data_IF_398833493629
#
_entry.id   IF_398833493629
#
_cell.length_a   1.000
_cell.length_b   1.000
_cell.length_c   1.000
_cell.angle_alpha   90.00
_cell.angle_beta   90.00
_cell.angle_gamma   90.00
#
_symmetry.space_group_name_H-M   'P 1'
#
loop_
_entity.id
_entity.type
_entity.pdbx_description
1 polymer ?
#
# COMPACT_ATOMS: atom_id res chain seq x y z
N UNK A 1 -8.56 -21.25 -8.92
CA UNK A 1 -7.39 -20.46 -10.26
C UNK A 1 -6.21 -19.92 -9.26
N UNK A 2 -5.22 -19.91 -9.83
CA UNK A 2 -3.88 -19.20 -9.69
C UNK A 2 -4.14 -17.72 -9.85
N UNK A 3 -3.67 -17.05 -8.60
CA UNK A 3 -4.19 -15.84 -8.21
C UNK A 3 -3.05 -14.86 -8.83
N UNK A 4 -3.24 -13.46 -9.56
CA UNK A 4 -1.83 -12.94 -10.07
C UNK A 4 -0.62 -12.52 -9.12
N UNK A 5 0.50 -12.41 -10.30
CA UNK A 5 1.42 -12.63 -9.66
C UNK A 5 2.45 -10.97 -9.95
N UNK A 6 3.15 -10.23 -9.15
CA UNK A 6 4.23 -9.20 -9.48
C UNK A 6 5.26 -9.19 -8.69
N UNK A 7 5.80 -8.91 -9.83
CA UNK A 7 7.67 -9.02 -9.26
C UNK A 7 8.37 -7.44 -8.63
N UNK A 8 8.24 -7.58 -7.35
CA UNK A 8 9.20 -6.30 -6.86
C UNK A 8 10.86 -6.45 -6.70
N UNK A 9 11.74 -6.13 -7.58
CA UNK A 9 12.87 -6.44 -7.85
C UNK A 9 13.20 -8.05 -7.71
N UNK A 10 14.24 -8.57 -7.44
CA UNK A 10 14.01 -10.27 -7.08
C UNK A 10 13.27 -10.99 -6.22
N UNK A 11 12.10 -10.69 -5.84
CA UNK A 11 10.83 -11.15 -5.17
C UNK A 11 9.65 -10.95 -6.03
N UNK A 12 8.91 -12.43 -6.18
CA UNK A 12 7.47 -12.67 -6.66
C UNK A 12 6.92 -12.14 -5.43
N UNK A 13 5.64 -11.30 -5.54
CA UNK A 13 4.63 -11.66 -4.98
C UNK A 13 3.07 -11.89 -4.96
N UNK A 14 2.17 -12.39 -4.50
CA UNK A 14 0.65 -12.44 -4.65
C UNK A 14 0.15 -12.17 -3.17
N UNK A 15 -1.26 -12.76 -3.26
CA UNK A 15 -1.92 -12.95 -1.88
C UNK A 15 -2.99 -14.02 -2.44
N UNK A 16 -3.12 -14.69 -0.84
CA UNK A 16 -4.25 -15.94 -0.60
C UNK A 16 -5.32 -15.59 0.51
N UNK A 17 -6.26 -16.12 0.07
CA UNK A 17 -7.41 -16.35 1.21
C UNK A 17 -8.26 -17.80 1.59
N UNK A 18 -6.95 -18.60 0.54
CA UNK A 18 -7.25 -20.31 1.11
C UNK A 18 -6.37 -20.64 1.75
N UNK A 19 -7.13 -21.31 3.04
CA UNK A 19 -6.08 -21.21 4.52
C UNK A 19 -6.32 -23.18 4.88
N UNK A 20 -5.26 -24.00 5.31
CA UNK A 20 -5.83 -24.87 6.24
C UNK A 20 -5.87 -24.26 7.49
N UNK A 21 -6.91 -25.41 8.22
CA UNK A 21 -6.86 -25.07 9.39
C UNK A 21 -5.63 -26.16 10.49
N UNK A 22 -5.10 -25.74 11.25
CA UNK A 22 -3.92 -26.07 12.10
C UNK A 22 -4.31 -26.89 13.07
N UNK A 23 -4.94 -25.43 14.05
CA UNK A 23 -4.92 -25.74 15.84
C UNK A 23 -5.97 -24.70 16.37
N UNK A 24 -6.53 -25.44 17.50
CA UNK A 24 -7.17 -24.37 17.94
C UNK A 24 -7.29 -24.42 19.80
N UNK A 25 -7.19 -23.65 20.18
CA UNK A 25 -7.20 -23.72 21.73
C UNK A 25 -8.36 -24.02 22.45
N UNK A 26 -9.30 -24.70 21.78
CA UNK A 26 -11.05 -24.84 22.46
C UNK A 26 -10.33 -26.04 23.34
N UNK A 27 -11.38 -25.66 24.45
CA UNK A 27 -11.41 -26.48 25.72
C UNK A 27 -10.17 -26.74 26.68
N UNK A 28 -9.15 -25.96 26.43
CA UNK A 28 -7.78 -25.64 27.46
C UNK A 28 -8.66 -24.64 28.50
N UNK A 29 -9.23 -23.88 28.63
CA UNK A 29 -9.68 -22.93 29.56
C UNK A 29 -8.79 -21.77 29.28
N UNK A 30 -7.71 -21.73 28.70
CA UNK A 30 -7.32 -20.26 28.03
C UNK A 30 -7.96 -19.28 28.06
N UNK A 31 -7.42 -18.14 28.98
CA UNK A 31 -8.73 -17.14 29.11
C UNK A 31 -8.72 -16.09 27.67
N UNK A 32 -8.19 -16.47 26.68
CA UNK A 32 -8.50 -15.95 25.21
C UNK A 32 -9.07 -16.94 24.18
N UNK A 33 -9.53 -17.34 22.93
CA UNK A 33 -9.96 -17.95 22.87
C UNK A 33 -8.37 -17.82 21.33
N UNK A 34 -8.23 -18.52 20.85
CA UNK A 34 -7.15 -19.01 19.54
C UNK A 34 -7.26 -19.95 18.75
N UNK A 35 -7.23 -19.65 17.28
CA UNK A 35 -7.58 -20.31 16.24
C UNK A 35 -6.22 -19.79 15.22
N UNK A 36 -5.14 -20.74 14.64
CA UNK A 36 -4.43 -20.68 14.17
C UNK A 36 -4.54 -21.22 12.71
N UNK A 37 -3.89 -20.74 11.64
CA UNK A 37 -4.44 -21.47 9.80
C UNK A 37 -3.17 -21.26 9.46
N UNK A 38 -2.81 -22.39 8.49
CA UNK A 38 -1.78 -21.93 7.40
C UNK A 38 -2.44 -21.83 6.05
N UNK A 39 -1.44 -20.34 5.30
CA UNK A 39 -2.06 -19.82 4.35
C UNK A 39 -1.47 -21.18 3.07
N UNK A 40 -2.69 -21.36 1.94
CA UNK A 40 -2.37 -22.18 1.12
C UNK A 40 -0.94 -21.78 0.12
N UNK A 41 0.06 -22.17 -0.37
CA UNK A 41 0.82 -21.72 -1.35
C UNK A 41 0.25 -21.76 -2.88
N UNK A 42 0.91 -21.47 -3.56
CA UNK A 42 0.99 -20.84 -5.02
C UNK A 42 1.88 -21.19 -5.71
N UNK A 43 2.03 -22.61 -5.77
CA UNK A 43 3.00 -23.22 -6.85
C UNK A 43 4.43 -22.64 -5.69
N UNK A 44 5.71 -21.90 -5.95
CA UNK A 44 6.79 -21.53 -5.74
C UNK A 44 6.54 -20.30 -4.52
N UNK A 45 5.06 -20.01 -4.39
CA UNK A 45 4.86 -19.18 -3.47
C UNK A 45 4.85 -19.59 -2.29
N UNK A 46 5.33 -19.32 -1.03
CA UNK A 46 5.07 -19.69 0.02
C UNK A 46 4.11 -18.43 0.98
N UNK A 47 3.91 -18.88 2.25
CA UNK A 47 3.59 -17.93 3.25
C UNK A 47 5.11 -17.71 3.94
N UNK A 48 5.04 -16.33 4.86
CA UNK A 48 5.80 -16.35 5.84
C UNK A 48 5.59 -16.67 7.36
N UNK A 49 4.84 -17.84 7.59
CA UNK A 49 4.39 -17.59 8.54
C UNK A 49 3.06 -18.58 8.72
N UNK A 50 2.45 -18.59 9.58
CA UNK A 50 1.27 -19.19 9.85
C UNK A 50 0.58 -17.89 10.30
N UNK A 51 -0.89 -17.87 10.50
CA UNK A 51 -2.04 -16.72 10.63
C UNK A 51 -2.67 -17.23 12.25
N UNK A 52 -2.93 -16.35 13.02
CA UNK A 52 -3.71 -16.37 14.47
C UNK A 52 -4.92 -15.84 14.79
N UNK A 53 -5.90 -16.19 15.64
CA UNK A 53 -6.76 -15.12 15.39
C UNK A 53 -7.61 -15.11 16.93
N UNK A 54 -7.93 -14.36 17.50
CA UNK A 54 -8.47 -14.34 18.92
C UNK A 54 -9.76 -14.60 19.32
N UNK A 55 -10.49 -15.38 18.17
CA UNK A 55 -11.58 -16.17 18.07
C UNK A 55 -11.77 -17.07 17.00
N UNK A 56 -12.59 -18.27 17.02
CA UNK A 56 -13.02 -19.19 16.84
C UNK A 56 -13.64 -18.90 15.20
N UNK A 57 -13.64 -19.80 14.26
CA UNK A 57 -14.30 -19.57 12.87
C UNK A 57 -13.49 -19.60 11.66
N UNK A 58 -14.08 -19.90 10.38
CA UNK A 58 -13.52 -20.58 9.33
C UNK A 58 -13.27 -18.84 8.89
N UNK A 59 -11.71 -19.14 7.98
CA UNK A 59 -11.23 -18.03 7.88
C UNK A 59 -11.13 -17.71 5.64
N UNK A 60 -11.38 -19.12 5.34
CA UNK A 60 -11.27 -18.67 4.00
C UNK A 60 -12.20 -18.06 3.27
N UNK A 61 -11.41 -17.31 2.44
CA UNK A 61 -12.41 -16.13 1.54
C UNK A 61 -12.36 -14.95 2.40
N UNK A 62 -12.45 -14.72 3.92
CA UNK A 62 -12.75 -13.64 4.71
C UNK A 62 -11.32 -13.08 5.04
N UNK A 63 -10.23 -13.23 4.86
CA UNK A 63 -8.70 -12.15 5.02
C UNK A 63 -8.02 -13.02 3.82
N UNK A 64 -7.30 -11.89 3.47
CA UNK A 64 -6.06 -12.02 2.44
C UNK A 64 -4.57 -12.15 3.16
N UNK A 65 -3.58 -13.09 2.79
CA UNK A 65 -2.55 -13.33 3.29
C UNK A 65 -1.31 -13.10 2.40
N UNK A 66 0.05 -12.36 2.27
CA UNK A 66 1.42 -12.73 1.21
C UNK A 66 1.40 -13.81 1.19
N UNK A 67 1.52 -14.37 -0.11
CA UNK A 67 2.84 -15.25 -0.76
C UNK A 67 3.36 -14.66 -1.40
N UNK A 68 4.98 -15.16 -1.07
CA UNK A 68 5.79 -14.35 -2.10
C UNK A 68 6.85 -15.67 -2.48
N UNK A 69 8.01 -15.11 -3.08
CA UNK A 69 8.74 -16.15 -3.70
C UNK A 69 9.89 -15.64 -4.29
N UNK A 70 10.78 -15.99 -5.46
CA UNK A 70 11.97 -15.81 -5.97
C UNK A 70 11.28 -15.20 -7.35
N UNK A 71 11.30 -14.31 -8.05
CA UNK A 71 11.48 -13.64 -9.38
C UNK A 71 12.43 -14.32 -10.31
N UNK A 72 11.69 -15.30 -11.00
CA UNK A 72 12.09 -16.52 -11.87
C UNK A 72 13.18 -15.47 -12.80
N UNK A 73 12.96 -14.40 -12.84
CA UNK A 73 13.91 -13.56 -14.11
C UNK A 73 14.55 -13.03 -13.29
N UNK A 74 14.99 -12.87 -12.19
CA UNK A 74 16.12 -13.09 -11.14
C UNK A 74 17.68 -13.43 -11.25
N UNK A 75 18.75 -13.00 -11.73
CA UNK A 75 20.07 -13.78 -11.99
C UNK A 75 20.58 -13.18 -10.64
N UNK A 76 20.61 -12.77 -9.42
CA UNK A 76 21.22 -12.61 -8.51
C UNK A 76 20.86 -13.89 -7.52
N UNK A 77 21.86 -13.61 -6.10
CA UNK A 77 20.93 -14.44 -4.80
C UNK A 77 19.56 -14.49 -4.52
N UNK A 78 18.98 -15.55 -4.65
CA UNK A 78 17.63 -15.91 -4.26
C UNK A 78 17.04 -14.96 -3.57
N UNK A 79 15.66 -14.37 -3.60
CA UNK A 79 15.39 -13.37 -2.39
C UNK A 79 14.78 -14.12 -1.37
N UNK A 80 14.47 -15.42 -1.19
CA UNK A 80 13.86 -16.25 -0.21
C UNK A 80 14.42 -17.43 -0.37
N UNK A 81 14.64 -17.87 0.59
CA UNK A 81 15.12 -19.55 0.54
C UNK A 81 14.48 -20.14 1.89
N UNK A 82 14.26 -21.85 1.73
CA UNK A 82 13.99 -22.42 2.97
C UNK A 82 14.67 -22.29 4.22
N UNK A 83 14.04 -22.46 5.31
CA UNK A 83 14.97 -22.66 6.29
C UNK A 83 15.55 -23.64 6.52
N UNK A 84 16.55 -23.53 7.22
CA UNK A 84 17.54 -25.32 7.51
C UNK A 84 16.72 -25.73 8.99
N UNK A 85 15.64 -25.44 9.12
CA UNK A 85 14.96 -26.44 10.28
C UNK A 85 14.56 -25.48 11.24
N UNK A 86 13.74 -25.92 12.52
CA UNK A 86 12.83 -24.87 13.53
C UNK A 86 13.32 -25.02 14.75
N UNK A 87 12.97 -24.50 15.57
CA UNK A 87 13.21 -24.38 16.76
C UNK A 87 12.04 -24.27 17.61
N UNK A 88 11.49 -25.28 18.33
CA UNK A 88 10.67 -25.24 19.24
C UNK A 88 10.13 -24.27 20.03
N UNK A 89 9.20 -23.41 19.77
CA UNK A 89 8.54 -22.72 21.14
C UNK A 89 7.84 -22.68 22.39
N UNK A 90 6.80 -23.48 21.87
CA UNK A 90 5.92 -24.40 22.40
C UNK A 90 5.03 -25.54 22.26
N UNK A 91 4.43 -26.11 22.99
CA UNK A 91 3.62 -27.61 22.52
C UNK A 91 2.37 -27.43 23.82
N UNK A 92 1.43 -27.80 23.44
CA UNK A 92 0.30 -27.74 24.37
C UNK A 92 0.13 -28.90 25.27
N UNK A 93 1.45 -29.18 26.13
CA UNK A 93 1.26 -30.58 26.72
C UNK A 93 1.03 -29.97 28.27
N UNK A 94 -0.44 -30.83 28.41
CA UNK A 94 -0.97 -30.71 29.53
C UNK A 94 -1.97 -29.50 29.41
N UNK A 95 -2.58 -29.14 28.19
CA UNK A 95 -3.06 -27.91 27.99
C UNK A 95 -4.69 -27.91 28.51
N UNK A 96 -5.23 -29.13 28.07
CA UNK A 96 -6.58 -29.94 28.54
C UNK A 96 -7.58 -29.40 27.20
N UNK A 97 -6.72 -29.04 25.86
CA UNK A 97 -6.87 -28.62 25.26
C UNK A 97 -7.45 -29.98 24.13
N UNK A 98 -8.44 -30.12 22.97
CA UNK A 98 -9.03 -31.27 22.14
C UNK A 98 -8.18 -31.11 21.37
N UNK A 99 -7.36 -30.88 20.88
CA UNK A 99 -6.34 -31.42 19.65
C UNK A 99 -4.54 -30.46 19.92
N UNK A 100 -3.78 -31.31 19.62
CA UNK A 100 -2.74 -31.29 20.26
C UNK A 100 -1.94 -30.27 19.40
N UNK A 101 -1.04 -29.12 19.61
CA UNK A 101 -0.71 -27.80 18.54
C UNK A 101 0.61 -27.91 19.77
N UNK A 102 1.59 -27.37 18.46
CA UNK A 102 2.77 -26.19 18.76
C UNK A 102 2.99 -25.23 17.98
N UNK A 103 4.18 -24.42 18.60
CA UNK A 103 4.68 -23.17 17.94
C UNK A 103 5.79 -23.45 17.51
N UNK A 104 6.61 -22.86 16.43
CA UNK A 104 8.18 -23.40 15.74
C UNK A 104 8.14 -22.04 15.33
N UNK A 105 9.81 -21.61 15.51
CA UNK A 105 10.41 -20.25 15.11
C UNK A 105 11.23 -20.87 13.67
N UNK A 106 11.14 -20.80 12.70
CA UNK A 106 12.18 -20.80 11.59
C UNK A 106 13.34 -20.58 11.73
N UNK A 107 14.87 -21.25 11.35
CA UNK A 107 16.03 -21.51 11.51
C UNK A 107 16.49 -20.46 10.33
N UNK A 108 16.17 -19.34 9.88
CA UNK A 108 16.83 -18.72 9.00
C UNK A 108 18.23 -19.19 8.41
N UNK A 109 18.84 -19.24 7.58
CA UNK A 109 19.81 -19.25 6.81
C UNK A 109 20.54 -18.15 6.67
N UNK A 110 21.87 -18.27 6.90
CA UNK A 110 22.78 -16.80 6.95
C UNK A 110 22.22 -16.07 5.63
N UNK A 111 22.62 -14.81 5.94
CA UNK A 111 21.69 -13.42 4.90
C UNK A 111 20.45 -13.85 4.84
N UNK A 112 19.53 -14.04 5.49
CA UNK A 112 17.93 -14.63 5.67
C UNK A 112 17.46 -14.09 6.74
N UNK A 113 16.46 -14.12 6.94
CA UNK A 113 15.57 -13.92 8.14
C UNK A 113 13.99 -14.23 8.22
N UNK A 114 13.46 -15.09 9.25
CA UNK A 114 12.21 -15.74 9.28
C UNK A 114 10.94 -14.53 9.84
N UNK A 115 10.38 -14.38 9.09
CA UNK A 115 9.48 -13.13 9.20
C UNK A 115 7.80 -13.54 10.04
N UNK A 116 7.42 -14.39 10.51
CA UNK A 116 7.02 -15.12 11.24
C UNK A 116 7.25 -16.68 12.30
N UNK A 117 6.17 -16.95 12.57
CA UNK A 117 6.00 -18.42 13.61
C UNK A 117 5.43 -19.58 13.00
N UNK A 118 5.21 -20.50 12.90
CA UNK A 118 4.90 -21.62 12.17
C UNK A 118 3.73 -22.06 13.09
N UNK A 119 2.80 -22.41 13.27
CA UNK A 119 2.12 -23.71 13.68
C UNK A 119 1.57 -24.75 13.31
N UNK A 120 1.80 -25.43 14.00
CA UNK A 120 1.68 -27.30 13.09
C UNK A 120 0.67 -27.44 14.02
N UNK A 121 -0.45 -28.63 14.06
CA UNK A 121 -1.36 -30.00 14.79
C UNK A 121 -0.98 -30.93 15.06
N UNK A 122 0.69 -31.09 15.23
CA UNK A 122 1.03 -31.61 15.86
C UNK A 122 2.13 -31.65 16.92
N UNK A 123 3.03 -32.22 17.57
CA UNK A 123 4.21 -31.74 18.11
C UNK A 123 5.17 -31.79 17.69
N UNK A 124 5.77 -32.64 16.38
CA UNK A 124 6.90 -32.53 15.54
C UNK A 124 6.83 -31.48 14.79
N UNK A 125 8.40 -31.30 14.36
CA UNK A 125 8.51 -30.33 13.49
C UNK A 125 8.27 -29.99 12.10
N UNK A 126 7.52 -28.95 12.20
CA UNK A 126 7.42 -28.26 10.38
C UNK A 126 8.25 -28.75 9.21
N UNK A 127 7.68 -29.39 7.79
CA UNK A 127 8.69 -29.32 6.74
C UNK A 127 9.38 -28.10 6.48
N UNK A 128 10.69 -27.94 6.40
CA UNK A 128 11.46 -26.70 5.60
C UNK A 128 10.81 -26.16 4.34
N UNK A 129 9.52 -27.23 3.45
CA UNK A 129 9.18 -26.26 2.36
C UNK A 129 7.85 -25.11 3.19
N UNK A 130 7.73 -25.60 4.47
CA UNK A 130 6.03 -24.69 4.47
C UNK A 130 6.15 -23.00 4.75
N UNK A 131 7.38 -22.70 4.76
CA UNK A 131 7.56 -21.21 4.30
C UNK A 131 8.81 -20.51 3.78
N UNK A 132 8.96 -19.16 3.64
CA UNK A 132 9.67 -19.29 3.24
C UNK A 132 10.68 -17.82 4.38
N UNK A 133 12.10 -18.28 4.62
CA UNK A 133 12.80 -17.05 4.96
C UNK A 133 13.24 -15.56 3.87
N UNK A 134 13.55 -14.64 4.25
CA UNK A 134 13.89 -13.43 3.08
C UNK A 134 14.88 -12.79 3.79
N UNK A 135 15.34 -12.42 1.89
CA UNK A 135 17.13 -11.84 2.37
C UNK A 135 17.00 -10.72 3.07
N UNK A 136 17.84 -10.59 3.67
CA UNK A 136 18.21 -9.41 4.91
C UNK A 136 17.54 -7.86 4.70
N UNK A 137 17.96 -7.68 2.77
CA UNK A 137 17.73 -6.15 2.64
C UNK A 137 16.49 -6.22 2.22
N UNK A 138 15.44 -7.24 1.99
CA UNK A 138 14.24 -7.20 1.81
C UNK A 138 13.05 -7.25 3.02
N UNK A 139 14.11 -6.48 3.94
CA UNK A 139 13.28 -6.77 5.07
C UNK A 139 13.96 -5.44 6.09
N UNK A 140 12.86 -4.67 6.65
CA UNK A 140 12.52 -3.71 7.59
C UNK A 140 12.17 -4.13 9.47
N UNK A 141 12.95 -3.52 10.22
CA UNK A 141 12.60 -3.35 11.37
C UNK A 141 11.56 -3.21 11.80
N UNK A 142 10.28 -3.54 12.90
CA UNK A 142 9.57 -3.06 13.20
C UNK A 142 9.21 -3.14 14.62
N UNK A 143 8.39 -2.83 15.47
CA UNK A 143 7.51 -3.27 16.24
C UNK A 143 6.32 -3.92 16.32
N UNK A 144 5.97 -4.50 17.70
CA UNK A 144 4.51 -5.22 18.41
C UNK A 144 3.67 -3.85 18.69
N UNK A 145 3.47 -3.28 17.98
CA UNK A 145 2.14 -2.36 17.37
C UNK A 145 0.84 -2.96 17.78
N UNK A 146 0.73 -3.94 18.12
CA UNK A 146 -0.85 -5.13 17.44
C UNK A 146 -0.64 -5.44 18.99
N UNK A 147 -2.08 -5.61 19.55
CA UNK A 147 -2.42 -6.24 20.66
C UNK A 147 -1.86 -8.04 20.80
N UNK A 148 -1.66 -8.68 21.45
CA UNK A 148 -1.36 -9.77 22.27
C UNK A 148 -2.60 -10.76 21.93
N UNK A 149 -2.72 -11.04 20.81
CA UNK A 149 -3.61 -12.22 20.34
C UNK A 149 -4.46 -13.12 21.45
N UNK A 150 -3.27 -13.86 21.55
CA UNK A 150 -3.55 -14.76 22.43
C UNK A 150 -2.37 -14.81 23.86
N UNK A 151 -2.42 -15.81 24.67
CA UNK A 151 -1.56 -16.79 25.86
C UNK A 151 -2.17 -17.39 26.61
N UNK A 152 -1.64 -18.36 27.01
CA UNK A 152 -2.34 -19.57 27.39
C UNK A 152 -2.54 -19.80 28.74
N UNK A 153 -2.75 -18.38 29.13
CA UNK A 153 -2.89 -18.31 30.71
C UNK A 153 -4.01 -18.57 30.76
N UNK A 154 -4.02 -19.65 32.14
CA UNK A 154 -5.20 -20.60 32.40
C UNK A 154 -5.41 -22.19 31.78
N UNK A 155 -4.52 -22.54 31.27
CA UNK A 155 -4.71 -23.79 30.03
C UNK A 155 -4.31 -24.59 30.92
N UNK A 156 -3.12 -24.55 31.81
CA UNK A 156 -2.46 -25.82 32.76
C UNK A 156 -1.33 -26.37 31.75
N UNK A 157 -0.91 -25.68 30.68
CA UNK A 157 0.13 -26.47 29.73
C UNK A 157 1.58 -26.19 30.51
N UNK A 158 2.20 -26.94 30.40
CA UNK A 158 3.56 -27.20 30.93
C UNK A 158 4.59 -26.16 30.72
N UNK A 159 4.56 -25.48 29.92
CA UNK A 159 4.99 -24.24 29.42
C UNK A 159 4.13 -22.87 28.91
N UNK A 160 4.52 -21.80 29.27
CA UNK A 160 3.87 -20.72 29.07
C UNK A 160 3.86 -20.24 27.58
N UNK A 161 3.02 -19.61 26.86
CA UNK A 161 2.96 -19.46 25.66
C UNK A 161 2.23 -17.93 25.56
N UNK A 162 2.22 -17.05 24.51
CA UNK A 162 1.90 -15.92 24.48
C UNK A 162 2.23 -15.79 22.33
N UNK A 163 1.12 -14.96 21.44
CA UNK A 163 1.27 -14.85 19.96
C UNK A 163 0.58 -13.83 20.05
N UNK A 164 2.02 -12.74 19.27
CA UNK A 164 1.57 -11.20 19.28
C UNK A 164 1.71 -10.99 17.94
N UNK A 165 0.73 -10.26 16.98
CA UNK A 165 0.78 -9.33 16.20
C UNK A 165 2.31 -8.64 15.87
N UNK A 166 2.64 -8.42 14.42
CA UNK A 166 3.61 -7.66 13.98
C UNK A 166 2.69 -6.19 13.87
N UNK A 167 3.16 -5.48 14.22
CA UNK A 167 2.47 -3.52 13.35
C UNK A 167 3.57 -3.30 12.28
N UNK A 168 2.99 -2.38 11.41
CA UNK A 168 4.13 -1.89 10.59
C UNK A 168 5.14 -0.92 11.24
N UNK A 169 6.36 -0.56 10.96
CA UNK A 169 7.25 0.60 11.33
C UNK A 169 6.60 1.76 10.92
N UNK A 170 6.65 3.00 12.11
CA UNK A 170 6.42 4.05 12.06
C UNK A 170 7.29 4.76 10.92
N UNK A 171 6.93 4.79 9.63
CA UNK A 171 7.38 5.63 8.77
C UNK A 171 7.49 6.99 8.44
N UNK A 172 8.04 7.98 8.81
CA UNK A 172 8.17 9.47 8.70
C UNK A 172 7.18 9.70 7.15
N UNK A 173 7.28 10.70 7.17
CA UNK A 173 6.67 11.38 6.15
C UNK A 173 7.17 10.96 4.63
N UNK A 174 8.75 10.99 4.76
CA UNK A 174 9.83 11.09 3.59
C UNK A 174 9.80 9.52 2.63
N UNK A 175 9.28 8.64 3.19
CA UNK A 175 9.19 7.08 2.51
C UNK A 175 10.34 6.74 1.97
N UNK A 176 10.48 5.83 1.02
CA UNK A 176 12.20 5.71 0.73
C UNK A 176 11.37 4.32 -0.48
N UNK A 177 12.39 4.19 -1.15
CA UNK A 177 12.41 3.05 -2.31
C UNK A 177 11.89 1.74 -1.79
N UNK A 178 11.88 1.00 -0.29
CA UNK A 178 10.81 0.03 0.11
C UNK A 178 10.04 0.11 0.52
N UNK A 179 9.04 -0.42 0.56
CA UNK A 179 7.62 -0.09 0.87
C UNK A 179 7.68 -1.34 2.24
N UNK A 180 7.10 -0.72 3.08
CA UNK A 180 7.35 -2.21 4.37
C UNK A 180 5.30 -2.44 4.27
N UNK A 181 5.84 -3.93 4.18
CA UNK A 181 4.28 -4.43 4.17
C UNK A 181 3.73 -5.69 5.40
N UNK A 182 3.05 -5.86 5.26
CA UNK A 182 2.32 -6.67 6.83
C UNK A 182 2.11 -7.82 5.79
N UNK A 183 2.67 -9.00 6.24
CA UNK A 183 2.69 -10.68 5.86
C UNK A 183 1.44 -10.68 6.97
N UNK A 184 0.55 -10.37 7.64
CA UNK A 184 -0.30 -10.83 8.81
C UNK A 184 0.18 -11.84 9.73
N UNK A 185 1.63 -12.15 10.10
CA UNK A 185 1.96 -13.42 10.58
C UNK A 185 2.16 -12.73 11.54
N UNK A 186 2.24 -14.04 12.54
CA UNK A 186 2.53 -13.60 14.30
C UNK A 186 4.01 -14.41 14.60
N UNK A 187 4.50 -13.64 15.52
CA UNK A 187 5.55 -14.09 16.91
C UNK A 187 5.22 -14.40 18.08
N UNK A 188 5.38 -15.98 18.20
CA UNK A 188 4.87 -16.43 19.19
C UNK A 188 6.20 -16.59 20.47
N UNK A 189 5.91 -16.76 21.88
CA UNK A 189 6.72 -16.10 22.54
C UNK A 189 6.69 -17.61 24.05
N UNK A 190 7.43 -18.05 24.24
CA UNK A 190 7.93 -19.07 25.52
C UNK A 190 6.91 -18.72 26.82
N UNK A 191 6.63 -17.37 26.88
CA UNK A 191 6.17 -16.88 27.91
C UNK A 191 4.87 -15.86 27.83
N UNK A 192 3.98 -15.60 28.42
CA UNK A 192 3.41 -14.36 28.78
C UNK A 192 3.71 -13.06 27.99
N UNK A 193 5.35 -12.95 27.82
CA UNK A 193 5.75 -11.28 27.92
C UNK A 193 5.50 -11.43 26.65
N UNK A 194 5.86 -10.20 26.09
CA UNK A 194 5.92 -9.76 24.30
C UNK A 194 7.57 -10.30 23.90
N UNK A 195 7.59 -10.80 22.77
CA UNK A 195 9.33 -11.57 22.00
C UNK A 195 9.89 -10.53 22.09
N UNK A 196 11.35 -10.60 21.98
CA UNK A 196 12.35 -9.42 21.81
C UNK A 196 11.64 -8.34 20.31
N UNK A 197 11.81 -7.57 20.59
CA UNK A 197 11.70 -6.57 20.11
C UNK A 197 12.15 -6.98 18.31
N UNK A 198 13.41 -7.58 18.79
CA UNK A 198 14.41 -7.70 17.23
C UNK A 198 13.90 -8.66 16.28
N UNK A 199 12.53 -9.81 17.27
CA UNK A 199 11.92 -10.08 15.96
C UNK A 199 10.78 -9.67 15.00
N UNK A 200 10.20 -8.55 15.73
CA UNK A 200 9.80 -7.54 14.82
C UNK A 200 9.98 -6.96 13.54
N UNK A 201 10.34 -7.36 12.30
CA UNK A 201 10.06 -7.39 11.30
C UNK A 201 9.17 -7.52 10.49
N UNK A 202 8.95 -6.73 8.98
CA UNK A 202 8.31 -6.78 7.84
C UNK A 202 8.72 -6.92 7.14
N UNK A 203 8.50 -7.91 5.76
CA UNK A 203 8.63 -7.66 4.21
C UNK A 203 8.81 -5.82 3.64
N UNK A 204 10.18 -5.55 3.29
CA UNK A 204 10.31 -4.37 2.58
C UNK A 204 10.24 -4.44 0.78
N UNK A 205 8.87 -4.33 0.20
CA UNK A 205 8.86 -4.35 -0.90
C UNK A 205 9.66 -3.61 -2.00
N UNK A 206 10.88 -3.80 -2.97
CA UNK A 206 11.35 -3.05 -3.70
C UNK A 206 10.57 -1.94 -4.53
N UNK A 207 10.19 -0.92 -4.28
CA UNK A 207 9.41 0.16 -5.49
C UNK A 207 9.99 1.78 -5.75
N UNK A 208 11.30 1.15 -6.54
CA UNK A 208 12.28 2.52 -6.90
C UNK A 208 11.24 3.57 -7.63
N UNK A 209 11.83 4.78 -7.14
CA UNK A 209 11.26 6.10 -7.81
C UNK A 209 11.47 6.09 -9.67
N UNK A 210 10.21 6.29 -9.89
CA UNK A 210 9.58 6.15 -11.67
C UNK A 210 9.06 7.32 -11.46
N UNK A 211 9.46 8.57 -11.56
CA UNK A 211 8.88 9.86 -11.98
C UNK A 211 9.56 10.47 -13.30
N UNK A 212 8.60 11.01 -14.00
CA UNK A 212 8.82 11.98 -15.14
C UNK A 212 8.20 13.55 -14.45
N UNK A 213 9.03 14.36 -14.97
CA UNK A 213 9.03 15.72 -14.97
C UNK A 213 8.24 16.10 -15.95
N UNK A 214 7.27 17.36 -16.04
CA UNK A 214 6.48 17.25 -16.51
C UNK A 214 6.88 18.93 -17.51
N UNK A 215 7.50 18.61 -18.48
CA UNK A 215 8.46 19.65 -19.12
C UNK A 215 7.81 20.43 -20.38
N UNK A 216 6.79 19.90 -20.66
CA UNK A 216 5.54 20.25 -21.81
C UNK A 216 5.51 22.18 -21.81
N UNK A 217 6.05 23.03 -22.70
CA UNK A 217 5.28 24.13 -23.00
C UNK A 217 3.73 24.45 -22.82
N UNK A 218 3.57 25.45 -22.53
CA UNK A 218 2.01 26.09 -22.90
C UNK A 218 1.66 25.48 -24.21
N UNK A 219 0.27 24.94 -24.08
CA UNK A 219 -0.21 25.34 -25.71
C UNK A 219 -0.20 25.88 -27.09
N UNK A 220 0.04 26.16 -27.72
CA UNK A 220 0.03 27.58 -28.66
C UNK A 220 -1.37 27.16 -29.67
N UNK A 221 -2.33 28.23 -29.63
CA UNK A 221 -3.43 29.17 -30.27
C UNK A 221 -3.38 29.88 -31.42
N UNK A 222 -4.44 29.53 -31.88
CA UNK A 222 -4.73 30.74 -33.50
C UNK A 222 -6.40 31.08 -33.18
N UNK A 223 -6.53 31.80 -33.81
CA UNK A 223 -7.98 32.49 -33.99
C UNK A 223 -9.29 31.28 -34.43
N UNK A 224 -8.68 30.06 -35.21
CA UNK A 224 -9.23 28.79 -35.49
C UNK A 224 -9.15 27.65 -34.55
N UNK A 225 -8.31 27.65 -33.61
CA UNK A 225 -8.62 26.52 -32.44
C UNK A 225 -8.22 27.25 -31.28
N UNK A 226 -9.03 28.06 -30.60
CA UNK A 226 -9.49 28.74 -29.32
C UNK A 226 -10.15 27.13 -28.92
N UNK A 227 -9.28 27.43 -27.71
CA UNK A 227 -10.18 26.12 -26.96
C UNK A 227 -11.07 26.82 -25.60
N UNK A 228 -11.63 25.56 -24.99
CA UNK A 228 -12.97 26.01 -24.25
C UNK A 228 -12.40 25.44 -23.01
N UNK A 229 -13.33 25.95 -21.86
CA UNK A 229 -13.12 25.46 -20.66
C UNK A 229 -13.08 24.06 -20.48
N UNK A 230 -12.30 23.64 -19.31
CA UNK A 230 -12.07 21.82 -19.47
C UNK A 230 -10.89 21.54 -20.45
N UNK A 231 -10.75 21.59 -21.95
CA UNK A 231 -10.02 21.20 -22.53
C UNK A 231 -8.14 21.22 -21.60
N UNK A 232 -7.90 19.95 -21.86
CA UNK A 232 -6.94 19.22 -21.67
C UNK A 232 -5.87 18.72 -22.66
N UNK A 233 -4.67 19.45 -21.96
CA UNK A 233 -3.16 19.14 -23.92
C UNK A 233 -2.01 18.78 -22.68
N UNK A 234 -0.98 17.79 -23.23
CA UNK A 234 -0.22 17.21 -22.89
C UNK A 234 -0.11 16.44 -22.00
N UNK A 235 -1.21 16.07 -21.93
CA UNK A 235 -1.51 15.22 -20.27
C UNK A 235 -0.57 13.72 -20.48
N UNK A 236 0.63 13.23 -19.40
CA UNK A 236 1.31 12.44 -18.95
C UNK A 236 1.10 11.81 -17.64
N UNK A 237 1.48 10.56 -17.49
CA UNK A 237 1.70 9.52 -16.43
C UNK A 237 3.00 10.30 -15.47
N UNK A 238 2.48 11.03 -14.30
CA UNK A 238 4.03 11.81 -13.79
C UNK A 238 4.75 10.44 -13.31
N UNK A 239 4.23 9.52 -12.95
CA UNK A 239 4.51 7.97 -11.76
C UNK A 239 3.06 6.65 -11.48
N UNK A 240 3.83 5.44 -11.46
CA UNK A 240 2.58 4.97 -11.23
C UNK A 240 3.34 4.00 -10.16
N UNK A 241 2.63 3.72 -8.94
CA UNK A 241 3.05 2.50 -7.70
C UNK A 241 1.45 1.64 -7.84
N UNK A 242 2.05 0.21 -7.85
CA UNK A 242 1.07 -0.69 -7.92
C UNK A 242 1.49 -2.27 -7.00
N UNK A 243 0.92 -1.95 -6.07
CA UNK A 243 1.14 -2.72 -4.49
C UNK A 243 0.07 -3.50 -4.31
N UNK A 244 -0.13 -4.53 -3.63
CA UNK A 244 -0.88 -5.51 -3.05
C UNK A 244 -2.08 -4.48 -2.38
N UNK A 245 -3.55 -5.06 -2.44
CA UNK A 245 -4.47 -4.04 -2.03
C UNK A 245 -4.31 -3.79 -0.34
N UNK A 246 -3.53 -4.32 0.05
CA UNK A 246 -3.74 -4.21 1.91
C UNK A 246 -2.42 -2.89 1.85
N UNK A 247 -2.30 -2.93 1.53
CA UNK A 247 -1.59 -1.06 1.46
C UNK A 247 -2.46 0.07 1.08
N UNK A 248 -3.92 -0.33 0.85
CA UNK A 248 -4.71 0.84 0.62
C UNK A 248 -6.30 0.23 1.06
N UNK A 249 -6.41 -1.34 1.94
CA UNK A 249 -7.88 -1.40 2.13
C UNK A 249 -7.23 -2.53 3.91
N UNK A 250 -7.81 -2.96 4.76
CA UNK A 250 -7.87 -3.71 5.20
C UNK A 250 -7.87 -4.92 4.50
N UNK A 251 -6.62 -5.96 5.28
CA UNK A 251 -6.78 -7.62 4.31
C UNK A 251 -8.05 -8.07 4.19
N UNK A 252 -9.03 -8.02 5.24
CA UNK A 252 -10.82 -8.12 4.75
C UNK A 252 -11.65 -7.09 4.19
N UNK A 253 -10.91 -6.63 3.55
CA UNK A 253 -11.78 -5.85 2.58
C UNK A 253 -12.76 -6.79 1.45
N UNK A 254 -13.76 -6.50 1.66
CA UNK A 254 -14.63 -7.98 1.02
C UNK A 254 -14.52 -7.51 -0.80
N UNK A 255 -14.74 -5.87 -1.03
CA UNK A 255 -14.12 -6.00 -2.41
C UNK A 255 -13.23 -6.36 -3.02
N UNK A 256 -11.92 -6.72 -2.46
CA UNK A 256 -10.82 -6.75 -2.47
C UNK A 256 -10.80 -8.25 -2.68
N UNK A 257 -11.57 -8.75 -1.22
CA UNK A 257 -11.59 -10.50 -1.01
C UNK A 257 -12.31 -10.70 -2.54
N UNK A 258 -13.09 -10.65 -2.95
CA UNK A 258 -14.14 -10.87 -4.43
C UNK A 258 -12.96 -10.99 -5.34
N UNK A 259 -12.34 -10.13 -5.66
CA UNK A 259 -11.29 -10.05 -7.02
C UNK A 259 -9.70 -10.32 -6.70
N UNK A 260 -9.70 -11.57 -5.48
CA UNK A 260 -8.63 -11.76 -4.89
C UNK A 260 -7.78 -12.36 -6.03
N UNK A 261 -7.69 -12.71 -7.21
CA UNK A 261 -7.45 -13.14 -8.23
C UNK A 261 -6.46 -12.23 -8.76
N UNK A 262 -6.51 -11.08 -8.38
CA UNK A 262 -6.17 -10.04 -8.94
C UNK A 262 -5.40 -8.53 -7.63
N UNK A 263 -4.88 -9.25 -6.49
CA UNK A 263 -4.50 -8.88 -5.43
C UNK A 263 -3.72 -7.60 -5.49
N UNK A 264 -3.67 -6.43 -6.51
CA UNK A 264 -3.13 -5.03 -6.81
C UNK A 264 -3.77 -4.39 -6.90
N UNK A 265 -3.66 -3.19 -6.28
CA UNK A 265 -4.17 -1.44 -7.20
C UNK A 265 -3.13 -0.68 -7.33
N UNK A 266 -3.24 0.17 -8.64
CA UNK A 266 -2.25 0.69 -8.98
C UNK A 266 -2.85 2.44 -8.49
N UNK A 267 -1.86 3.15 -8.06
CA UNK A 267 -2.35 4.82 -7.74
C UNK A 267 -1.26 5.43 -8.87
N UNK A 268 -1.82 6.25 -9.58
CA UNK A 268 -0.82 6.99 -10.67
C UNK A 268 -1.61 8.33 -10.23
N UNK A 269 -0.51 9.30 -10.38
CA UNK A 269 -0.53 10.19 -10.79
C UNK A 269 -0.25 10.96 -12.21
N UNK A 270 -1.04 11.92 -12.39
CA UNK A 270 -0.69 12.35 -14.15
C UNK A 270 -1.00 14.20 -14.29
N UNK A 271 -0.59 14.64 -15.04
CA UNK A 271 -0.51 16.11 -15.33
C UNK A 271 -0.19 16.35 -16.49
N UNK A 272 -1.33 17.66 -16.51
CA UNK A 272 -1.51 18.45 -18.02
C UNK A 272 -2.02 20.01 -17.79
N UNK A 273 -1.28 20.75 -19.26
CA UNK A 273 -1.85 22.17 -19.48
C UNK A 273 -3.60 21.66 -19.39
N UNK A 274 -4.40 22.40 -18.46
CA UNK A 274 -5.89 22.81 -17.97
C UNK A 274 -6.22 24.35 -18.43
N UNK A 275 -7.11 23.92 -19.42
CA UNK A 275 -7.53 25.21 -20.28
C UNK A 275 -8.85 25.79 -19.02
N UNK A 276 -8.75 26.89 -18.02
CA UNK A 276 -10.28 27.13 -16.99
C UNK A 276 -11.38 27.72 -18.03
N UNK A 277 -10.69 28.66 -18.77
CA UNK A 277 -11.38 29.46 -19.88
C UNK A 277 -10.64 30.41 -21.13
N UNK A 278 -11.44 30.47 -21.73
CA UNK A 278 -11.10 31.59 -22.92
C UNK A 278 -12.03 32.37 -23.11
N UNK A 279 -11.88 34.21 -23.22
CA UNK A 279 -12.54 34.85 -23.59
C UNK A 279 -12.09 36.00 -24.70
N UNK A 280 -12.85 35.84 -25.19
CA UNK A 280 -13.08 36.43 -26.58
C UNK A 280 -13.44 38.18 -26.27
N UNK A 281 -12.97 39.18 -26.73
CA UNK A 281 -13.10 40.52 -27.04
C UNK A 281 -13.68 40.61 -28.46
N UNK A 282 -14.75 40.68 -29.39
CA UNK A 282 -14.60 41.43 -30.28
C UNK A 282 -14.94 42.75 -30.77
N UNK A 283 -14.42 43.68 -29.34
CA UNK A 283 -14.89 45.00 -29.90
C UNK A 283 -13.36 45.65 -30.03
N UNK A 284 -14.00 47.08 -30.48
CA UNK A 284 -13.04 47.98 -30.39
C UNK A 284 -12.44 48.78 -29.33
N UNK A 285 -12.87 48.26 -28.22
CA UNK A 285 -12.40 48.78 -26.43
C UNK A 285 -12.11 47.65 -25.93
N UNK A 286 -10.97 47.39 -24.63
CA UNK A 286 -10.24 47.02 -23.70
C UNK A 286 -11.86 46.26 -23.12
N UNK A 287 -11.45 44.73 -22.42
CA UNK A 287 -12.79 44.51 -21.68
C UNK A 287 -11.51 44.49 -20.82
N UNK A 288 -12.31 44.36 -19.05
CA UNK A 288 -11.06 43.73 -18.11
C UNK A 288 -12.49 42.64 -17.27
N UNK A 289 -11.76 41.92 -16.91
CA UNK A 289 -12.02 40.83 -15.91
C UNK A 289 -11.10 39.78 -14.99
N UNK A 290 -11.47 38.83 -14.40
CA UNK A 290 -10.96 37.91 -13.40
C UNK A 290 -11.19 36.98 -13.33
N UNK A 291 -10.58 36.04 -13.19
CA UNK A 291 -10.67 34.37 -12.78
C UNK A 291 -10.18 34.41 -11.20
N UNK A 292 -10.62 33.31 -10.72
CA UNK A 292 -10.45 32.57 -9.23
C UNK A 292 -9.87 31.27 -9.52
N UNK A 293 -8.90 31.11 -9.21
CA UNK A 293 -7.61 29.79 -9.47
C UNK A 293 -7.63 28.92 -7.84
N UNK A 294 -8.11 27.82 -7.26
CA UNK A 294 -8.44 27.44 -6.12
C UNK A 294 -7.06 25.93 -6.26
N UNK A 295 -5.74 26.16 -5.96
CA UNK A 295 -5.13 25.17 -5.96
C UNK A 295 -5.23 23.67 -4.73
N UNK A 296 -4.24 22.54 -4.85
CA UNK A 296 -4.49 21.96 -4.02
C UNK A 296 -5.80 20.98 -3.48
N UNK A 297 -5.40 20.23 -2.63
CA UNK A 297 -6.30 19.49 -2.70
C UNK A 297 -7.15 19.66 -1.74
N UNK A 298 -9.02 19.95 -1.70
CA UNK A 298 -9.69 20.34 -0.99
C UNK A 298 -10.46 19.24 0.08
N UNK A 299 -10.46 19.18 1.12
CA UNK A 299 -11.13 18.24 2.46
C UNK A 299 -11.76 17.70 1.87
N UNK A 300 -12.99 17.58 1.11
CA UNK A 300 -13.86 16.87 0.37
C UNK A 300 -13.21 15.94 -0.45
N UNK A 301 -12.22 16.45 -1.58
CA UNK A 301 -11.40 15.36 -2.52
C UNK A 301 -10.50 14.58 -1.60
N UNK A 302 -9.75 15.09 -0.49
CA UNK A 302 -9.17 14.09 0.50
C UNK A 302 -9.98 13.15 1.12
N UNK A 303 -10.93 13.30 1.51
CA UNK A 303 -12.29 12.55 2.00
C UNK A 303 -12.82 11.33 1.24
N UNK A 304 -12.93 11.75 -0.35
CA UNK A 304 -13.86 10.78 -1.08
C UNK A 304 -12.30 9.88 -2.03
N UNK A 305 -11.62 10.41 -1.50
CA UNK A 305 -10.18 9.40 -2.21
C UNK A 305 -9.63 8.60 -0.92
N UNK A 306 -9.64 8.87 0.41
CA UNK A 306 -9.70 7.85 1.59
C UNK A 306 -10.65 6.84 1.53
N UNK A 307 -11.83 7.33 1.53
CA UNK A 307 -13.17 6.66 1.49
C UNK A 307 -13.05 5.67 0.93
N UNK A 308 -13.16 5.86 -0.82
CA UNK A 308 -13.26 5.30 -2.36
C UNK A 308 -12.24 4.11 -2.43
N UNK A 309 -10.83 4.89 -2.03
CA UNK A 309 -9.50 4.33 -2.48
C UNK A 309 -8.52 4.00 -1.69
N UNK A 310 -8.78 4.14 0.35
CA UNK A 310 -7.76 3.60 0.82
C UNK A 310 -6.25 4.87 0.78
N UNK A 311 -6.32 6.14 -0.06
CA UNK A 311 -5.05 6.51 -0.04
C UNK A 311 -5.54 8.02 0.66
N UNK A 312 -5.12 8.35 1.33
CA UNK A 312 -4.84 9.59 2.09
C UNK A 312 -4.02 10.79 2.00
N UNK A 313 -4.18 12.23 1.21
CA UNK A 313 -3.37 13.06 0.88
C UNK A 313 -3.46 14.13 1.83
N UNK A 314 -2.80 14.99 2.21
CA UNK A 314 -3.04 15.99 2.99
C UNK A 314 -1.62 17.49 2.62
N UNK A 315 -1.97 18.49 2.95
CA UNK A 315 -0.25 19.59 3.29
C UNK A 315 0.92 18.95 4.73
N UNK A 316 0.28 18.21 5.30
CA UNK A 316 1.09 17.93 6.32
C UNK A 316 1.91 16.58 6.10
N UNK A 317 1.28 15.53 5.46
CA UNK A 317 1.78 14.27 5.50
C UNK A 317 2.02 13.84 3.71
N UNK A 318 1.38 14.31 2.88
CA UNK A 318 1.52 13.90 1.60
C UNK A 318 1.04 12.93 1.28
N UNK A 319 1.21 11.97 0.16
CA UNK A 319 0.55 10.93 0.19
C UNK A 319 0.73 9.77 0.70
N UNK A 320 -0.08 8.96 1.45
CA UNK A 320 -0.18 7.98 2.20
C UNK A 320 -1.24 6.81 1.60
N UNK A 321 -0.83 5.52 2.35
CA UNK A 321 -1.84 4.35 1.84
C UNK A 321 -2.45 3.91 3.00
N UNK A 322 -3.30 2.93 3.20
CA UNK A 322 -4.62 2.47 4.15
C UNK A 322 -3.94 3.13 6.05
N UNK A 323 -4.66 3.71 6.78
CA UNK A 323 -3.86 3.97 8.03
C UNK A 323 -3.25 4.25 8.02
N UNK A 324 -2.61 5.57 7.23
CA UNK A 324 -1.22 6.15 7.38
C UNK A 324 -0.34 5.80 7.87
N UNK A 325 0.32 4.72 7.54
CA UNK A 325 1.17 4.24 8.23
C UNK A 325 2.11 3.28 6.91
N UNK A 326 1.58 3.98 5.67
CA UNK A 326 2.86 3.88 4.22
C UNK A 326 2.86 5.30 3.86
N UNK A 327 4.15 5.96 3.49
CA UNK A 327 4.55 6.74 2.96
C UNK A 327 4.65 5.94 1.24
N UNK A 328 4.12 7.05 0.45
CA UNK A 328 4.07 7.22 -1.18
C UNK A 328 5.06 8.26 -1.63
N UNK A 329 5.17 9.44 -0.66
CA UNK A 329 5.83 10.76 -0.85
C UNK A 329 7.34 10.17 -2.04
N UNK A 330 8.04 9.50 -1.78
CA UNK A 330 9.42 9.06 -2.14
C UNK A 330 9.12 8.70 -3.78
N UNK A 331 7.81 7.69 -4.24
CA UNK A 331 7.32 7.44 -5.40
C UNK A 331 6.90 8.92 -6.39
N UNK A 332 6.03 9.48 -5.75
CA UNK A 332 5.45 10.97 -6.12
C UNK A 332 5.92 12.21 -6.34
N UNK A 333 6.85 12.52 -6.01
CA UNK A 333 8.00 13.71 -6.08
C UNK A 333 9.39 13.27 -6.74
N UNK A 334 9.91 14.19 -7.74
CA UNK A 334 11.03 14.13 -8.37
C UNK A 334 11.78 14.82 -7.15
N UNK A 335 11.89 15.68 -6.43
CA UNK A 335 12.37 16.28 -5.34
C UNK A 335 12.85 15.53 -4.59
N UNK A 336 13.58 15.87 -3.58
CA UNK A 336 14.33 15.85 -2.29
C UNK A 336 13.06 16.45 -0.80
N UNK A 337 11.98 17.10 -1.89
CA UNK A 337 12.02 18.18 -0.26
C UNK A 337 10.46 17.51 0.35
N UNK A 338 10.72 17.70 1.69
CA UNK A 338 9.86 17.15 2.31
C UNK A 338 8.52 17.84 2.96
N UNK A 339 8.34 19.03 1.38
CA UNK A 339 7.20 20.40 1.71
C UNK A 339 5.74 19.59 0.64
N UNK A 340 4.96 19.38 1.49
CA UNK A 340 3.58 19.08 0.51
C UNK A 340 2.31 19.93 0.09
N UNK A 341 3.25 21.41 0.17
CA UNK A 341 2.60 22.36 0.37
C UNK A 341 1.53 22.48 -1.46
N UNK A 342 2.15 22.03 -2.04
CA UNK A 342 1.11 21.33 -3.18
C UNK A 342 -0.05 20.82 -3.40
N UNK A 343 -0.30 20.01 -1.83
CA UNK A 343 -1.87 19.11 -1.66
C UNK A 343 -2.46 20.79 -0.49
N UNK A 344 -2.02 21.70 -0.20
CA UNK A 344 -2.59 23.07 0.74
C UNK A 344 -3.58 23.62 -0.09
N UNK A 345 -4.91 23.63 0.07
CA UNK A 345 -5.78 23.97 -0.48
C UNK A 345 -5.68 25.93 -0.28
N UNK A 346 -5.45 26.67 -1.24
CA UNK A 346 -5.46 28.40 -1.20
C UNK A 346 -6.14 28.49 -2.84
N UNK A 347 -6.31 29.40 -2.46
CA UNK A 347 -7.08 30.42 -3.34
C UNK A 347 -6.72 31.53 -4.24
N UNK A 348 -6.61 32.58 -5.10
CA UNK A 348 -6.29 33.63 -5.56
C UNK A 348 -7.08 33.65 -6.71
N UNK A 349 -7.32 34.98 -6.30
CA UNK A 349 -7.89 36.03 -7.42
C UNK A 349 -7.45 36.57 -8.95
N UNK A 350 -7.35 36.47 -9.95
CA UNK A 350 -6.47 37.23 -11.06
C UNK A 350 -7.17 37.78 -11.56
N UNK A 351 -7.28 39.43 -11.92
CA UNK A 351 -7.24 40.15 -12.51
C UNK A 351 -6.56 40.55 -13.54
N UNK A 352 -7.39 40.55 -15.01
CA UNK A 352 -6.64 40.47 -16.25
C UNK A 352 -7.34 41.81 -17.26
N UNK A 353 -6.99 41.69 -18.53
CA UNK A 353 -7.34 42.24 -19.40
C UNK A 353 -8.21 41.56 -20.68
N UNK A 354 -8.55 41.91 -21.56
CA UNK A 354 -8.78 41.16 -22.97
C UNK A 354 -8.13 42.39 -23.98
N UNK A 355 -7.98 42.62 -24.48
CA UNK A 355 -7.35 43.75 -25.86
C UNK A 355 -8.56 43.63 -26.66
N UNK A 356 -8.87 44.69 -27.34
CA UNK A 356 -9.59 44.71 -28.73
C UNK A 356 -9.17 43.87 -29.60
N UNK A 357 -10.36 42.71 -30.03
CA UNK A 357 -10.08 42.09 -30.90
C UNK A 357 -9.47 40.98 -31.15
N UNK A 358 -9.10 40.20 -29.44
CA UNK A 358 -7.91 39.21 -28.78
C UNK A 358 -9.01 38.50 -28.15
N UNK A 359 -8.46 36.91 -28.26
CA UNK A 359 -8.77 35.88 -27.16
C UNK A 359 -7.81 36.07 -26.20
N UNK A 360 -8.25 36.31 -25.09
CA UNK A 360 -7.48 35.23 -23.78
C UNK A 360 -7.65 34.53 -23.06
N UNK A 361 -6.33 33.22 -22.85
CA UNK A 361 -6.62 32.02 -22.84
C UNK A 361 -6.28 31.94 -21.37
N UNK A 362 -6.88 30.58 -20.38
CA UNK A 362 -6.43 31.17 -19.28
C UNK A 362 -5.88 29.36 -19.07
N UNK A 363 -4.33 29.39 -18.77
CA UNK A 363 -4.67 28.05 -18.42
C UNK A 363 -3.43 28.00 -17.02
N UNK A 364 -3.23 26.57 -16.52
CA UNK A 364 -2.66 26.27 -15.36
C UNK A 364 -2.31 24.78 -15.80
N UNK A 365 -1.62 24.44 -14.35
CA UNK A 365 -1.11 22.87 -14.92
C UNK A 365 -2.45 22.15 -13.38
N UNK A 366 -2.64 21.18 -14.28
CA UNK A 366 -3.75 20.00 -13.37
C UNK A 366 -3.20 18.63 -13.15
N UNK A 367 -3.40 18.41 -11.86
CA UNK A 367 -3.00 17.08 -11.47
C UNK A 367 -4.40 16.11 -11.26
N UNK A 368 -4.11 14.60 -11.71
CA UNK A 368 -5.00 13.89 -11.75
C UNK A 368 -4.16 12.65 -10.32
N UNK A 369 -4.90 12.36 -9.09
CA UNK A 369 -4.43 10.91 -8.75
C UNK A 369 -5.74 10.41 -8.98
N UNK A 370 -5.34 8.89 -9.52
CA UNK A 370 -6.32 7.87 -10.02
C UNK A 370 -6.01 6.73 -9.23
N UNK A 371 -6.64 5.70 -8.54
CA UNK A 371 -6.69 4.79 -7.75
C UNK A 371 -7.30 3.71 -8.47
N UNK A 372 -7.10 2.24 -9.20
CA UNK A 372 -7.43 1.50 -10.21
C UNK A 372 -6.76 0.09 -9.09
N UNK A 373 -7.74 -0.88 -9.47
CA UNK A 373 -7.53 -2.07 -9.66
C UNK A 373 -6.14 -2.39 -10.97
N UNK A 374 -5.23 -3.17 -10.00
CA UNK A 374 -4.43 -3.18 -11.51
C UNK A 374 -4.69 -4.26 -12.63
N UNK A 375 -5.73 -5.09 -12.70
CA UNK A 375 -6.05 -5.50 -13.58
C UNK A 375 -6.82 -4.56 -14.62
N UNK A 376 -7.02 -3.29 -14.52
CA UNK A 376 -7.76 -2.22 -15.15
C UNK A 376 -9.22 -2.00 -15.18
N UNK A 377 -9.63 -3.18 -14.42
CA UNK A 377 -11.32 -3.26 -14.02
C UNK A 377 -11.97 -2.46 -13.67
N UNK A 378 -11.44 -1.54 -12.84
CA UNK A 378 -12.24 -0.50 -11.94
C UNK A 378 -11.31 0.91 -11.47
N UNK A 379 -12.12 1.92 -11.91
CA UNK A 379 -11.34 2.98 -11.52
C UNK A 379 -12.09 3.04 -9.88
N UNK A 380 -11.21 2.86 -8.59
CA UNK A 380 -12.09 2.95 -7.32
C UNK A 380 -11.88 4.55 -7.40
N UNK A 381 -11.26 5.39 -7.33
CA UNK A 381 -11.40 6.61 -7.39
C UNK A 381 -10.43 7.61 -8.38
N UNK A 382 -10.90 8.90 -8.91
CA UNK A 382 -9.61 9.98 -9.59
C UNK A 382 -10.54 11.31 -8.61
N UNK A 383 -9.60 11.59 -8.28
CA UNK A 383 -9.64 13.26 -7.81
C UNK A 383 -8.59 13.55 -8.40
N UNK A 384 -8.78 14.99 -8.98
CA UNK A 384 -7.99 16.50 -9.30
C UNK A 384 -7.62 17.73 -8.94
N UNK A 385 -6.90 18.64 -9.23
CA UNK A 385 -6.47 19.72 -8.29
C UNK A 385 -5.25 20.30 -9.24
N UNK A 386 -5.32 22.10 -9.06
CA UNK A 386 -4.70 22.64 -9.72
C UNK A 386 -2.93 22.51 -9.03
N UNK A 387 -2.31 22.39 -9.67
CA UNK A 387 -0.59 22.05 -9.10
C UNK A 387 -0.37 23.68 -8.31
N UNK A 388 -0.89 25.07 -8.88
CA UNK A 388 -0.46 26.12 -8.56
C UNK A 388 -1.46 27.17 -8.47
N UNK A 389 -1.41 28.22 -8.38
CA UNK A 389 -1.89 29.32 -8.78
C UNK A 389 -1.40 29.72 -9.39
N UNK A 390 -0.51 29.99 -10.27
CA UNK A 390 0.39 30.80 -11.57
C UNK A 390 -0.40 30.28 -12.78
N UNK A 391 -1.60 31.74 -13.02
CA UNK A 391 -2.29 31.15 -14.20
C UNK A 391 -0.88 31.75 -15.52
N UNK A 392 -1.16 31.13 -16.17
CA UNK A 392 -0.74 31.68 -18.03
C UNK A 392 -1.95 32.22 -18.45
N UNK A 393 -1.41 33.12 -19.09
CA UNK A 393 -2.44 33.94 -19.95
C UNK A 393 -1.83 33.74 -21.50
N UNK A 394 -2.62 33.41 -22.53
CA UNK A 394 -2.17 33.67 -23.66
C UNK A 394 -3.22 34.54 -25.02
N UNK A 395 -2.67 35.22 -25.27
CA UNK A 395 -3.80 36.23 -26.41
C UNK A 395 -3.20 35.70 -27.51
N UNK A 396 -4.33 35.91 -27.83
CA UNK A 396 -4.46 35.00 -29.71
C UNK A 396 -5.34 36.49 -30.46
N UNK A 397 -5.01 37.09 -31.44
CA UNK A 397 -5.19 38.23 -32.17
C UNK A 397 -6.57 37.57 -33.43
N UNK A 398 -7.77 38.03 -33.45
CA UNK A 398 -9.13 37.50 -34.32
C UNK A 398 -8.72 38.12 -35.49
N UNK A 399 -8.25 38.95 -35.87
CA UNK A 399 -7.60 39.80 -36.72
C UNK A 399 -7.05 38.67 -38.18
#
# INVERSE_FOLDING_TARGET
MTNATRDYGDLRVTMTSAFDWVWSDKGSGASKDFEAYHPKSQGNLRPLGSIGFSSYGDRNGKIAVLLVGNNPSSTGRAAVASPTGYDQIWRDEKSGGSYDGSFWRPRAPSGYVSLGDVCVGSWSAPSTDKVWCVRSDLVQSSNYFSAKVWDDHKSGAKSDCSVWDIGLPNIGVGGGEKIPILSQTFRANNSWSEPNNSLAQVLALPNPKRFTEFTAPPPTFTKNNIPKGGDVFNRIDQCQVALPFNIYFPPTDAASLRTISYPFCNLTRKIAWYVHTAHTNNSGGQISDSTTVTKGVSKTLAEEMTHSAGVSISASYGIKGFGMDVSLNYQFTSTTSSSFTEYEETTRTQGYTVPPYEATIFLSKRIWIQATRADGSIVLREINFNANEDIHLIGVSLK
#
